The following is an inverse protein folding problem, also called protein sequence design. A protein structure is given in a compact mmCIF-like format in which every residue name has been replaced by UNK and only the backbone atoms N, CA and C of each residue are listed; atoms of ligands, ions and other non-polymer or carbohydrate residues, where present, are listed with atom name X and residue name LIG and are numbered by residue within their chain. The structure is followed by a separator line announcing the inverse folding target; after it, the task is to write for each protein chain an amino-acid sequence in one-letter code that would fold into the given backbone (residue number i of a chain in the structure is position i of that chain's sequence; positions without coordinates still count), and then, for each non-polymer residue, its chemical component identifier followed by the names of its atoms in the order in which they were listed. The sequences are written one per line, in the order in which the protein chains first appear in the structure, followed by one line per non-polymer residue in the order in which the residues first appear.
data_IF_498437785210
#
_entry.id   IF_498437785210
#
_cell.length_a   1.000
_cell.length_b   1.000
_cell.length_c   1.000
_cell.angle_alpha   90.00
_cell.angle_beta   90.00
_cell.angle_gamma   90.00
#
_symmetry.space_group_name_H-M   'P 1'
#
loop_
_entity.id
_entity.type
_entity.pdbx_description
1 polymer ?
#
# COMPACT_ATOMS: atom_id res chain seq x y z
N UNK A 1 -0.48 -2.79 -21.64
CA UNK A 1 -1.02 -2.20 -20.16
C UNK A 1 -0.43 -0.86 -19.55
N UNK A 2 -0.95 0.17 -19.10
CA UNK A 2 -0.57 1.44 -18.78
C UNK A 2 0.22 0.86 -16.99
N UNK A 3 0.71 1.62 -16.83
CA UNK A 3 1.37 1.83 -15.28
C UNK A 3 0.51 2.20 -14.40
N UNK A 4 0.75 1.99 -13.55
CA UNK A 4 -0.01 2.30 -12.38
C UNK A 4 0.60 3.74 -11.55
N UNK A 5 0.68 4.64 -11.77
CA UNK A 5 1.58 5.56 -10.92
C UNK A 5 1.67 5.63 -9.67
N UNK A 6 2.86 6.02 -8.79
CA UNK A 6 3.15 5.58 -7.39
C UNK A 6 1.92 6.82 -7.03
N UNK A 7 2.18 7.64 -7.28
CA UNK A 7 0.86 8.58 -6.49
C UNK A 7 -0.22 8.10 -6.10
N UNK A 8 -0.74 6.93 -6.78
CA UNK A 8 -2.05 6.58 -6.73
C UNK A 8 -2.68 5.67 -5.56
N UNK A 9 -1.53 5.04 -5.06
CA UNK A 9 -1.08 3.81 -3.76
C UNK A 9 -1.65 4.93 -2.50
N UNK A 10 -2.65 4.78 -1.82
CA UNK A 10 -2.77 5.36 -0.34
C UNK A 10 -1.92 4.35 0.12
N UNK A 11 -1.81 3.56 0.34
CA UNK A 11 -0.51 2.65 0.77
C UNK A 11 0.96 3.27 0.97
N UNK A 12 1.30 4.03 -0.13
CA UNK A 12 2.60 4.26 -0.64
C UNK A 12 2.66 6.08 0.48
N UNK A 13 1.56 6.43 0.77
CA UNK A 13 1.58 7.80 1.10
C UNK A 13 1.44 7.28 2.85
N UNK A 14 0.91 6.16 3.11
CA UNK A 14 0.38 5.80 4.05
C UNK A 14 2.40 5.34 4.82
N UNK A 15 2.71 4.87 4.08
CA UNK A 15 4.13 4.68 4.38
C UNK A 15 5.13 5.73 4.44
N UNK A 16 5.15 6.64 3.62
CA UNK A 16 5.75 7.93 3.85
C UNK A 16 6.01 8.71 4.75
N UNK A 17 3.93 8.88 5.13
CA UNK A 17 3.59 9.66 6.57
C UNK A 17 4.15 8.87 7.63
N UNK A 18 4.36 7.48 7.40
CA UNK A 18 4.66 7.33 9.20
C UNK A 18 6.40 7.07 8.95
N UNK A 19 7.25 7.09 7.94
CA UNK A 19 8.36 7.58 8.04
C UNK A 19 8.38 9.47 8.57
N UNK A 20 7.62 10.28 7.98
CA UNK A 20 7.46 11.43 8.51
C UNK A 20 7.52 11.31 10.03
N UNK A 21 6.27 10.85 10.32
CA UNK A 21 5.88 10.56 11.88
C UNK A 21 7.14 10.12 12.80
N UNK A 22 7.80 8.98 12.44
CA UNK A 22 8.79 8.53 13.40
C UNK A 22 10.30 9.03 13.24
N UNK A 23 10.47 10.16 12.49
CA UNK A 23 11.43 11.51 11.92
C UNK A 23 10.80 12.68 12.79
N UNK A 24 9.45 12.27 13.80
CA UNK A 24 8.87 13.46 14.66
C UNK A 24 8.82 14.81 13.59
N UNK A 25 8.60 14.67 12.50
CA UNK A 25 8.03 15.75 11.34
C UNK A 25 6.27 15.96 11.45
N UNK A 26 6.01 14.71 11.43
CA UNK A 26 4.08 14.94 11.83
C UNK A 26 3.73 14.30 12.72
N UNK A 27 2.67 14.96 13.54
CA UNK A 27 2.19 15.37 14.85
C UNK A 27 1.11 13.80 14.73
N UNK A 28 0.38 13.79 14.28
CA UNK A 28 -0.27 12.37 14.35
C UNK A 28 0.30 11.13 13.87
N UNK A 29 -1.00 9.91 14.79
CA UNK A 29 -0.01 8.77 15.20
C UNK A 29 -1.14 8.18 13.75
N UNK A 30 0.01 7.58 13.14
CA UNK A 30 -0.54 6.69 11.57
C UNK A 30 -0.71 5.16 11.75
N UNK A 31 -0.63 4.83 12.82
CA UNK A 31 -1.14 3.34 13.47
C UNK A 31 -2.23 2.85 12.95
N UNK A 32 -3.34 3.51 13.03
CA UNK A 32 -4.87 3.46 12.55
C UNK A 32 -4.84 2.78 10.84
N UNK A 33 -4.29 3.91 10.27
CA UNK A 33 -3.70 3.91 8.61
C UNK A 33 -2.47 2.76 8.37
N UNK A 34 -1.56 2.30 8.99
CA UNK A 34 -1.13 1.27 9.22
C UNK A 34 -1.79 -0.16 9.11
N UNK A 35 -2.36 -0.15 9.72
CA UNK A 35 -3.28 -1.19 10.67
C UNK A 35 -4.29 -2.02 9.86
N UNK A 36 -4.92 -0.76 9.08
CA UNK A 36 -5.86 -0.84 7.89
C UNK A 36 -5.54 -1.45 6.72
N UNK A 37 -4.11 -1.09 6.26
CA UNK A 37 -3.26 -1.28 5.02
C UNK A 37 -2.54 -2.67 5.51
N UNK A 38 -2.19 -2.71 6.59
CA UNK A 38 -1.51 -4.00 6.45
C UNK A 38 -2.88 -5.49 6.20
N UNK A 39 -3.94 -5.23 7.34
CA UNK A 39 -5.23 -5.80 7.27
C UNK A 39 -5.98 -5.69 5.21
N UNK A 40 -6.04 -4.68 4.56
CA UNK A 40 -6.23 -5.24 2.93
C UNK A 40 -4.76 -5.53 2.58
N UNK A 41 -3.34 -5.76 3.08
CA UNK A 41 -2.21 -6.44 2.43
C UNK A 41 -2.42 -7.92 2.36
N UNK A 42 -2.93 -8.27 3.80
CA UNK A 42 -3.20 -9.71 4.10
C UNK A 42 -4.52 -10.37 3.41
N UNK A 43 -5.10 -9.93 2.94
CA UNK A 43 -6.41 -9.72 1.97
C UNK A 43 -6.40 -10.12 0.98
N UNK A 44 -5.35 -9.11 0.44
CA UNK A 44 -4.67 -9.20 -1.19
C UNK A 44 -3.97 -10.34 -1.44
N UNK A 45 -3.09 -10.69 -0.19
CA UNK A 45 -2.23 -12.18 -0.60
C UNK A 45 -2.73 -13.27 -0.21
N UNK A 46 -3.89 -13.35 0.21
CA UNK A 46 -5.08 -14.18 0.61
C UNK A 46 -5.35 -14.90 -0.44
N UNK A 47 -6.39 -13.88 -1.25
CA UNK A 47 -6.87 -14.30 -2.51
C UNK A 47 -5.84 -14.22 -3.58
N UNK A 48 -4.57 -13.55 -3.68
CA UNK A 48 -4.15 -13.93 -4.60
C UNK A 48 -3.17 -15.24 -4.33
N UNK A 49 -3.11 -16.10 -2.96
CA UNK A 49 -2.88 -17.51 -3.23
C UNK A 49 -4.25 -18.35 -3.49
N UNK A 50 -5.05 -18.01 -3.01
CA UNK A 50 -6.25 -18.78 -3.67
C UNK A 50 -6.64 -18.84 -5.18
N UNK A 51 -6.08 -17.76 -5.74
CA UNK A 51 -6.31 -17.63 -7.36
C UNK A 51 -4.90 -18.20 -7.72
N UNK A 52 -4.09 -18.69 -7.64
CA UNK A 52 -2.52 -18.71 -7.79
C UNK A 52 -2.26 -19.47 -9.02
N UNK A 53 -1.30 -18.60 -9.92
CA UNK A 53 -1.03 -19.00 -11.22
C UNK A 53 0.41 -19.35 -11.29
N UNK A 54 1.26 -20.02 -12.35
CA UNK A 54 2.43 -19.94 -12.22
C UNK A 54 2.86 -18.02 -12.56
N UNK A 55 2.51 -17.89 -13.47
CA UNK A 55 2.66 -16.27 -13.92
C UNK A 55 2.35 -15.17 -12.64
N UNK A 56 2.11 -15.75 -11.63
CA UNK A 56 1.83 -14.67 -10.61
C UNK A 56 3.35 -13.78 -9.90
N UNK A 57 2.91 -12.68 -9.58
CA UNK A 57 3.79 -11.84 -8.87
C UNK A 57 3.93 -11.95 -7.62
N UNK A 58 3.09 -12.68 -6.68
CA UNK A 58 2.61 -12.69 -5.51
C UNK A 58 4.30 -12.39 -4.46
N UNK A 59 5.52 -12.89 -4.95
CA UNK A 59 6.69 -12.51 -4.24
C UNK A 59 6.92 -10.98 -3.98
N UNK A 60 7.18 -10.47 -5.23
CA UNK A 60 7.45 -9.06 -5.55
C UNK A 60 6.16 -8.30 -4.47
N UNK A 61 5.00 -8.72 -4.17
CA UNK A 61 3.55 -8.08 -3.74
C UNK A 61 4.46 -8.43 -2.48
N UNK A 62 4.69 -9.14 -1.76
CA UNK A 62 4.55 -9.95 -1.04
C UNK A 62 6.15 -9.07 -0.05
N UNK A 63 7.49 -8.94 -0.45
CA UNK A 63 8.35 -8.40 -0.56
C UNK A 63 8.16 -6.37 -0.26
N UNK A 64 7.27 -6.19 -1.04
CA UNK A 64 7.43 -4.60 -1.11
C UNK A 64 6.18 -4.28 0.30
N UNK A 65 5.37 -4.85 0.21
CA UNK A 65 4.13 -4.51 1.39
C UNK A 65 5.05 -5.00 2.94
N UNK A 66 5.30 -5.96 3.24
CA UNK A 66 5.97 -6.32 4.41
C UNK A 66 7.25 -5.57 4.89
N UNK A 67 8.01 -5.02 3.96
CA UNK A 67 9.30 -4.56 4.05
C UNK A 67 9.30 -2.88 4.32
N UNK A 68 7.89 -2.56 3.25
CA UNK A 68 7.51 -1.34 3.34
C UNK A 68 6.89 -0.65 4.99
N UNK A 69 5.76 -1.76 5.58
CA UNK A 69 4.68 -1.69 6.39
C UNK A 69 4.80 -2.07 7.63
N UNK A 70 5.36 -3.54 7.76
CA UNK A 70 5.55 -4.45 9.38
C UNK A 70 6.51 -3.50 10.01
N UNK A 71 7.81 -3.48 9.66
CA UNK A 71 8.86 -2.69 10.04
C UNK A 71 8.33 -1.63 10.68
N UNK A 72 7.96 -0.55 10.34
CA UNK A 72 7.20 0.83 10.47
C UNK A 72 6.16 0.53 11.45
N UNK A 73 5.32 -0.61 11.51
CA UNK A 73 4.35 -0.41 12.28
C UNK A 73 4.76 -0.79 13.25
N UNK A 74 5.40 -2.11 13.70
CA UNK A 74 6.19 -2.90 14.88
C UNK A 74 7.17 -1.40 15.60
N UNK A 75 7.54 -0.88 14.86
CA UNK A 75 8.48 0.46 15.52
C UNK A 75 7.66 1.46 16.03
N UNK A 76 6.43 2.16 15.30
CA UNK A 76 5.55 3.36 16.01
C UNK A 76 4.97 2.50 16.58
N UNK A 77 4.17 1.22 17.26
CA UNK A 77 3.31 0.76 18.25
C UNK A 77 4.56 0.44 19.72
N UNK A 78 5.56 -0.09 19.55
CA UNK A 78 6.31 -0.27 20.47
C UNK A 78 6.47 1.41 21.29
N UNK A 79 7.12 2.73 20.43
CA UNK A 79 7.44 3.81 20.71
C UNK A 79 6.24 4.35 21.55
N UNK A 80 5.31 4.50 20.80
CA UNK A 80 3.79 5.53 20.98
C UNK A 80 2.63 4.31 21.27
N UNK A 81 2.59 3.46 22.78
CA UNK A 81 1.04 2.57 22.44
C UNK A 81 -0.05 3.97 22.60
N UNK A 82 -0.07 4.70 23.02
CA UNK A 82 -1.09 5.48 23.37
C UNK A 82 -1.98 5.93 22.18
N UNK A 83 -2.96 5.72 21.73
CA UNK A 83 -3.83 6.04 20.03
C UNK A 83 -4.40 7.41 20.86
N UNK A 84 -4.92 8.71 20.52
CA UNK A 84 -5.28 9.33 20.56
C UNK A 84 -6.82 9.65 19.92
N UNK A 85 -7.59 10.56 20.32
CA UNK A 85 -9.13 10.50 19.36
C UNK A 85 -8.61 10.89 18.14
N UNK A 86 -7.51 12.12 18.05
CA UNK A 86 -7.35 13.38 16.86
C UNK A 86 -6.89 12.15 15.83
N UNK A 87 -5.66 11.15 16.51
CA UNK A 87 -5.38 9.98 15.60
C UNK A 87 -6.38 9.12 14.40
N UNK A 88 -7.27 8.91 15.23
CA UNK A 88 -8.81 8.51 14.25
C UNK A 88 -9.22 9.70 13.15
N UNK A 89 -9.27 10.91 14.10
CA UNK A 89 -10.32 11.65 12.94
C UNK A 89 -9.21 11.87 11.81
N UNK A 90 -7.56 11.89 12.28
CA UNK A 90 -6.70 12.05 11.27
C UNK A 90 -6.73 11.32 10.11
N UNK A 91 -6.65 10.12 10.63
CA UNK A 91 -6.69 8.59 9.94
C UNK A 91 -7.79 8.71 8.48
N UNK A 92 -9.04 9.28 9.04
CA UNK A 92 -10.40 9.21 8.24
C UNK A 92 -10.36 9.95 7.50
N UNK A 93 -9.53 11.52 7.84
CA UNK A 93 -9.58 13.02 6.56
C UNK A 93 -8.55 12.39 5.70
N UNK A 94 -7.39 11.60 6.02
CA UNK A 94 -6.49 11.12 5.05
C UNK A 94 -7.00 10.27 3.87
N UNK A 95 -8.19 9.53 4.21
CA UNK A 95 -8.30 8.52 3.46
C UNK A 95 -9.85 9.44 2.82
N UNK A 96 -10.49 10.13 3.17
CA UNK A 96 -11.66 11.10 2.51
C UNK A 96 -10.61 12.14 1.60
N UNK A 97 -9.67 12.37 1.69
CA UNK A 97 -8.56 13.35 1.10
C UNK A 97 -8.26 12.49 -0.25
N UNK A 98 -7.90 11.42 0.26
CA UNK A 98 -7.06 10.37 -1.47
C UNK A 98 -8.64 10.38 -2.09
N UNK A 99 -9.28 9.25 -1.57
CA UNK A 99 -10.94 9.96 -2.57
C UNK A 99 -10.89 10.95 -3.46
N UNK A 100 -10.70 11.78 -3.06
CA UNK A 100 -11.29 13.18 -3.62
C UNK A 100 -10.05 13.29 -4.69
N UNK A 101 -9.13 12.96 -4.89
CA UNK A 101 -7.50 13.02 -4.71
C UNK A 101 -8.00 11.89 -6.03
N UNK A 102 -7.91 10.87 -6.34
CA UNK A 102 -8.08 9.97 -7.05
C UNK A 102 -9.14 10.23 -7.88
N UNK A 103 -10.36 10.43 -7.59
CA UNK A 103 -11.41 11.54 -8.29
C UNK A 103 -10.98 12.42 -9.36
N UNK A 104 -10.17 13.40 -8.57
CA UNK A 104 -10.23 14.70 -8.90
C UNK A 104 -8.53 14.01 -10.54
N UNK A 105 -8.32 13.49 -10.17
CA UNK A 105 -6.97 12.94 -11.48
C UNK A 105 -7.57 12.02 -12.40
N UNK A 106 -9.43 11.47 -12.14
CA UNK A 106 -10.23 11.18 -13.23
C UNK A 106 -9.72 9.71 -13.38
N UNK A 107 -9.60 8.92 -12.00
CA UNK A 107 -9.31 7.21 -11.93
C UNK A 107 -9.91 7.09 -10.66
N UNK A 108 -10.54 5.91 -11.23
CA UNK A 108 -11.47 5.09 -9.73
C UNK A 108 -10.35 4.12 -8.86
N UNK A 109 -10.85 4.17 -8.01
CA UNK A 109 -9.96 3.45 -6.49
C UNK A 109 -9.82 2.43 -6.88
N UNK A 110 -11.42 1.89 -6.95
CA UNK A 110 -11.83 0.10 -7.40
C UNK A 110 -11.09 -0.36 -8.71
N UNK A 111 -10.83 0.40 -9.49
CA UNK A 111 -9.93 -0.16 -10.60
C UNK A 111 -8.58 -0.12 -10.75
N UNK A 112 -8.07 0.75 -9.82
CA UNK A 112 -6.81 0.64 -9.37
C UNK A 112 -6.30 -0.45 -8.43
N UNK A 113 -6.88 -0.55 -7.10
CA UNK A 113 -6.96 -1.85 -6.47
C UNK A 113 -7.18 -3.35 -6.99
N UNK A 114 -8.38 -3.15 -7.96
CA UNK A 114 -8.70 -4.55 -8.47
C UNK A 114 -7.61 -5.00 -9.77
N UNK A 115 -7.13 -3.94 -11.06
CA UNK A 115 -5.83 -3.99 -11.59
C UNK A 115 -4.58 -4.36 -10.92
N UNK A 116 -3.98 -3.82 -9.93
CA UNK A 116 -3.34 -4.44 -8.80
C UNK A 116 -3.33 -6.07 -8.96
N UNK A 117 -4.52 -6.34 -8.05
CA UNK A 117 -4.68 -7.82 -7.79
C UNK A 117 -4.89 -8.22 -9.19
N UNK A 118 -5.40 -8.26 -10.25
CA UNK A 118 -5.57 -9.02 -10.84
C UNK A 118 -3.62 -9.40 -11.52
N UNK A 119 -3.06 -8.18 -11.59
CA UNK A 119 -1.65 -8.07 -12.07
C UNK A 119 -0.64 -8.97 -10.76
N UNK A 120 -0.81 -9.05 -9.80
CA UNK A 120 -0.26 -9.98 -8.92
C UNK A 120 -0.99 -11.48 -8.72
N UNK A 121 -2.03 -11.41 -9.33
CA UNK A 121 -2.53 -13.04 -9.53
C UNK A 121 -1.81 -13.73 -10.73
N UNK A 122 -1.48 -12.38 -11.51
CA UNK A 122 -1.40 -13.10 -13.42
C UNK A 122 -0.57 -11.49 -14.02
N UNK A 123 1.00 -11.55 -13.81
CA UNK A 123 1.47 -10.71 -14.31
C UNK A 123 1.60 -10.13 -15.69
N UNK A 124 0.52 -11.00 -16.62
CA UNK A 124 -0.24 -10.62 -17.95
C UNK A 124 -1.53 -10.09 -18.21
N UNK A 125 -2.05 -9.97 -16.71
CA UNK A 125 -3.47 -9.66 -16.34
C UNK A 125 -3.43 -7.73 -15.80
N UNK A 126 -4.27 -7.21 -15.88
CA UNK A 126 -3.89 -5.83 -14.76
C UNK A 126 -3.04 -4.51 -15.10
N UNK A 127 -2.78 -4.05 -14.43
CA UNK A 127 -1.58 -2.50 -14.85
C UNK A 127 -0.53 -3.14 -13.60
N UNK A 128 0.72 -2.89 -14.45
CA UNK A 128 1.59 -2.97 -13.49
C UNK A 128 1.42 -2.09 -12.46
N UNK A 129 2.58 -2.56 -11.45
CA UNK A 129 2.63 -1.82 -10.21
C UNK A 129 3.73 -0.74 -10.24
N UNK A 130 4.38 0.00 -9.98
CA UNK A 130 5.57 1.16 -9.63
C UNK A 130 6.57 0.80 -9.37
N UNK A 131 7.09 -0.23 -8.92
CA UNK A 131 8.13 -1.02 -8.41
C UNK A 131 8.32 -2.03 -9.19
N UNK A 132 7.19 -2.46 -10.01
CA UNK A 132 7.81 -3.96 -10.43
C UNK A 132 8.40 -3.79 -11.95
N UNK A 133 8.90 -2.65 -12.82
CA UNK A 133 9.59 -2.46 -13.67
C UNK A 133 11.37 -2.50 -13.36
N UNK A 134 11.67 -1.93 -12.25
CA UNK A 134 12.69 -1.89 -11.43
C UNK A 134 12.89 -3.19 -10.64
N UNK A 135 12.20 -4.33 -10.03
CA UNK A 135 12.26 -5.95 -10.24
C UNK A 135 12.42 -6.85 -10.91
N UNK A 136 11.59 -6.10 -12.21
CA UNK A 136 12.07 -7.23 -13.30
C UNK A 136 13.37 -7.02 -13.83
N UNK A 137 14.35 -5.80 -13.87
CA UNK A 137 15.28 -6.02 -14.11
C UNK A 137 16.49 -6.26 -13.38
N UNK A 138 15.84 -6.45 -12.04
CA UNK A 138 17.01 -6.84 -11.14
C UNK A 138 17.29 -8.23 -11.11
N UNK A 139 15.89 -9.22 -11.98
CA UNK A 139 16.31 -10.74 -11.66
C UNK A 139 16.44 -10.84 -13.24
N UNK A 140 16.44 -10.18 -14.31
CA UNK A 140 17.10 -10.64 -15.48
C UNK A 140 18.45 -10.22 -16.12
N UNK A 141 19.29 -9.77 -14.84
CA UNK A 141 20.70 -9.91 -14.64
C UNK A 141 21.04 -11.18 -13.79
#
# INVERSE_FOLDING_TARGET
MGEITLDKFLSFWIVLYSFGYVLKIFPYNPIVLLGVSIVVFAGAVIIALYYHNKNSNLFYYFVINFLGKIPIFILIYNNNPGMKHSDIIFSVLIVLIYILYIKAVGDDILCVYRDLLLFIINKEEGREGPFYKYYKNLIAE
#
